data_IF_756493117972
#
_entry.id   IF_756493117972
#
_cell.length_a   1.000
_cell.length_b   1.000
_cell.length_c   1.000
_cell.angle_alpha   90.00
_cell.angle_beta   90.00
_cell.angle_gamma   90.00
#
_symmetry.space_group_name_H-M   'P 1'
#
loop_
_entity.id
_entity.type
_entity.pdbx_description
1 polymer ?
#
# COMPACT_ATOMS: atom_id res chain seq x y z
N UNK A 1 -8.50 -0.11 -11.36
CA UNK A 1 -8.95 0.53 -10.73
C UNK A 1 -10.07 1.07 -11.40
N UNK A 2 -11.37 1.46 -10.33
CA UNK A 2 -12.49 1.73 -10.74
C UNK A 2 -13.15 3.06 -10.24
N UNK A 3 -12.61 3.21 -8.95
CA UNK A 3 -12.65 4.46 -8.05
C UNK A 3 -11.71 5.67 -8.24
N UNK A 4 -11.55 7.05 -7.92
CA UNK A 4 -10.87 7.72 -7.46
C UNK A 4 -11.50 8.53 -6.47
N UNK A 5 -10.16 8.70 -5.07
CA UNK A 5 -10.83 9.30 -3.78
C UNK A 5 -9.60 10.56 -3.99
N UNK A 6 -10.40 11.49 -3.47
CA UNK A 6 -9.84 12.92 -3.20
C UNK A 6 -9.70 13.51 -1.30
N UNK A 7 -8.95 13.95 -0.97
CA UNK A 7 -8.40 14.31 0.42
C UNK A 7 -8.59 15.40 0.33
N UNK A 8 -10.06 16.35 1.17
CA UNK A 8 -10.01 18.17 1.04
C UNK A 8 -9.22 17.95 2.58
N UNK A 9 -8.72 19.59 2.04
CA UNK A 9 -8.11 20.08 3.00
C UNK A 9 -8.56 20.56 4.58
N UNK A 10 -9.62 20.21 4.47
CA UNK A 10 -10.62 19.76 5.99
C UNK A 10 -10.91 18.38 6.35
N UNK A 11 -10.12 17.48 5.90
CA UNK A 11 -10.29 16.61 6.45
C UNK A 11 -11.38 15.34 6.03
N UNK A 12 -12.25 15.82 4.88
CA UNK A 12 -12.93 15.49 4.14
C UNK A 12 -12.82 14.59 3.00
N UNK A 13 -13.72 13.53 2.77
CA UNK A 13 -12.92 12.64 1.69
C UNK A 13 -13.81 12.64 0.46
N UNK A 14 -13.85 12.64 -0.68
CA UNK A 14 -14.81 12.43 -1.50
C UNK A 14 -14.61 11.30 -2.55
N UNK A 15 -15.14 10.64 -3.07
CA UNK A 15 -15.19 9.87 -3.64
C UNK A 15 -15.71 9.40 -5.42
N UNK A 16 -15.64 9.28 -6.96
CA UNK A 16 -15.82 9.08 -8.02
C UNK A 16 -15.25 7.74 -8.20
N UNK A 17 -16.59 7.38 -9.22
CA UNK A 17 -16.30 6.37 -10.19
C UNK A 17 -17.12 4.87 -9.62
N UNK A 18 -17.06 3.70 -10.25
CA UNK A 18 -17.69 2.23 -9.75
C UNK A 18 -18.56 2.44 -8.20
N UNK A 19 -19.75 2.93 -7.59
CA UNK A 19 -20.10 2.60 -6.52
C UNK A 19 -20.63 1.59 -5.89
N UNK A 20 -20.38 0.07 -6.52
CA UNK A 20 -20.30 -1.08 -6.31
C UNK A 20 -19.36 -1.49 -5.23
N UNK A 21 -20.27 -2.15 -3.73
CA UNK A 21 -18.90 -2.90 -2.87
C UNK A 21 -19.00 -1.60 -1.80
N UNK A 22 -19.22 -0.22 -2.16
CA UNK A 22 -19.71 0.61 -0.99
C UNK A 22 -18.20 1.30 -1.01
N UNK A 23 -17.14 1.30 -1.95
CA UNK A 23 -15.57 1.77 -1.95
C UNK A 23 -15.69 3.25 -2.42
N UNK A 24 -16.37 3.85 -2.09
CA UNK A 24 -17.07 5.30 -2.49
C UNK A 24 -17.73 6.09 -1.53
N UNK A 25 -18.56 4.89 -0.57
CA UNK A 25 -19.68 5.51 0.64
C UNK A 25 -18.35 6.28 1.60
N UNK A 26 -18.10 7.51 1.62
CA UNK A 26 -17.17 8.03 2.36
C UNK A 26 -17.55 9.15 3.34
N UNK A 27 -19.11 9.48 3.20
CA UNK A 27 -19.49 10.35 3.65
C UNK A 27 -19.44 10.59 5.43
N UNK A 28 -19.21 9.47 5.84
CA UNK A 28 -18.93 9.44 7.27
C UNK A 28 -17.91 9.72 7.78
N UNK A 29 -16.82 10.10 6.74
CA UNK A 29 -15.07 10.40 7.28
C UNK A 29 -15.19 11.77 7.52
N UNK A 30 -14.35 11.79 8.98
CA UNK A 30 -13.46 13.08 9.07
C UNK A 30 -12.45 12.88 9.81
N UNK A 31 -11.81 14.28 10.06
CA UNK A 31 -10.39 14.34 10.24
C UNK A 31 -9.74 13.79 9.85
N UNK A 32 -9.52 13.06 8.26
CA UNK A 32 -8.56 12.12 7.39
C UNK A 32 -7.61 13.18 7.25
N UNK A 33 -6.53 12.27 7.29
CA UNK A 33 -5.18 13.16 7.21
C UNK A 33 -4.04 12.53 6.08
N UNK A 34 -4.45 11.07 5.54
CA UNK A 34 -4.06 10.42 4.30
C UNK A 34 -4.95 9.41 3.63
N UNK A 35 -4.84 9.31 2.39
CA UNK A 35 -6.03 8.12 2.15
C UNK A 35 -5.21 6.91 1.11
N UNK A 36 -5.43 6.04 1.08
CA UNK A 36 -5.44 5.16 -0.43
C UNK A 36 -6.52 4.30 -0.55
N UNK A 37 -6.65 4.31 -2.28
CA UNK A 37 -7.29 3.30 -2.59
C UNK A 37 -6.95 2.12 -3.46
N UNK A 38 -7.52 0.93 -3.16
CA UNK A 38 -7.30 -0.60 -3.37
C UNK A 38 -8.13 -0.51 -4.60
N UNK A 39 -7.89 -2.08 -5.17
CA UNK A 39 -8.76 -2.40 -5.99
C UNK A 39 -10.37 -2.02 -5.86
N UNK A 40 -11.12 -2.59 -4.74
CA UNK A 40 -12.15 -3.00 -4.61
C UNK A 40 -12.89 -2.16 -2.97
N UNK A 41 -11.69 -1.38 -2.21
CA UNK A 41 -12.01 -0.96 -1.11
C UNK A 41 -10.78 0.66 -0.98
N UNK A 42 -11.43 0.94 -0.23
CA UNK A 42 -11.03 2.39 0.26
C UNK A 42 -10.41 2.87 1.83
N UNK A 43 -9.38 3.36 2.15
CA UNK A 43 -8.41 3.07 3.43
C UNK A 43 -8.28 4.58 3.64
N UNK A 44 -8.68 5.20 5.17
CA UNK A 44 -8.25 6.35 5.23
C UNK A 44 -7.62 6.05 6.60
N UNK A 45 -6.46 6.61 6.94
CA UNK A 45 -5.58 7.73 8.18
C UNK A 45 -6.36 8.45 8.74
N UNK A 46 -7.21 8.33 10.03
CA UNK A 46 -7.42 9.32 11.00
C UNK A 46 -6.38 10.62 11.75
N UNK A 47 -6.54 11.15 11.57
CA UNK A 47 -5.92 12.17 12.60
C UNK A 47 -5.17 12.32 13.84
N UNK A 48 -6.07 11.05 14.41
CA UNK A 48 -6.13 10.11 15.89
C UNK A 48 -4.88 9.07 15.73
N UNK A 49 -4.28 8.70 14.62
CA UNK A 49 -3.74 7.80 14.20
C UNK A 49 -4.49 6.46 14.28
N UNK A 50 -5.39 6.00 14.08
CA UNK A 50 -6.32 5.24 13.55
C UNK A 50 -6.75 5.02 12.28
N UNK A 51 -7.38 4.14 12.02
CA UNK A 51 -7.91 3.96 10.46
C UNK A 51 -9.26 3.63 10.14
N UNK A 52 -10.08 4.09 9.00
CA UNK A 52 -10.89 3.64 8.13
C UNK A 52 -11.32 2.71 7.52
N UNK A 53 -12.17 2.43 6.95
CA UNK A 53 -12.61 1.71 5.71
C UNK A 53 -13.86 1.84 5.48
N UNK A 54 -13.59 1.37 3.47
CA UNK A 54 -15.16 1.12 3.06
C UNK A 54 -14.60 0.29 1.96
N UNK A 55 -16.18 -0.28 1.37
CA UNK A 55 -15.53 -1.23 0.52
C UNK A 55 -16.03 -2.31 0.18
N UNK A 56 -15.43 -3.42 -0.64
CA UNK A 56 -15.80 -4.61 -0.32
C UNK A 56 -15.13 -5.29 0.63
N UNK A 57 -15.25 -5.94 1.71
CA UNK A 57 -15.13 -6.77 2.56
C UNK A 57 -15.03 -8.13 2.69
N UNK A 58 -14.93 -9.06 1.28
CA UNK A 58 -15.02 -10.29 1.95
C UNK A 58 -13.95 -11.21 1.84
N UNK A 59 -13.13 -10.44 1.91
CA UNK A 59 -11.53 -11.31 2.58
C UNK A 59 -11.06 -10.52 3.55
N UNK A 60 -11.29 -9.42 4.59
CA UNK A 60 -11.65 -8.74 5.52
C UNK A 60 -10.58 -7.78 5.36
N UNK A 61 -10.52 -6.67 4.06
CA UNK A 61 -9.45 -5.91 3.84
C UNK A 61 -9.76 -4.54 4.18
N UNK A 62 -11.25 -4.56 5.08
CA UNK A 62 -11.85 -3.20 5.63
C UNK A 62 -11.70 -3.48 7.44
N UNK A 63 -10.72 -4.84 7.99
CA UNK A 63 -10.94 -5.06 9.23
C UNK A 63 -9.93 -4.55 10.06
N UNK A 64 -9.92 -2.81 9.96
CA UNK A 64 -8.63 -2.00 10.60
C UNK A 64 -9.39 -1.39 11.00
N UNK A 65 -10.72 -1.69 12.25
CA UNK A 65 -11.31 -0.81 13.38
C UNK A 65 -10.61 -0.95 14.62
N UNK A 66 -9.44 -2.24 14.61
CA UNK A 66 -8.76 -1.75 15.99
C UNK A 66 -6.91 -1.31 16.13
N UNK A 67 -6.78 -1.09 14.28
CA UNK A 67 -5.43 -0.56 14.18
C UNK A 67 -5.53 0.72 15.41
N UNK A 68 -4.09 1.61 15.93
CA UNK A 68 -3.74 2.76 16.23
C UNK A 68 -2.31 2.81 16.44
N UNK A 69 -2.28 4.16 16.63
CA UNK A 69 -0.62 4.35 16.73
C UNK A 69 -0.10 4.59 15.38
N UNK A 70 -1.00 4.80 13.93
CA UNK A 70 -0.34 4.75 12.58
C UNK A 70 0.35 5.52 12.62
N UNK A 71 0.99 5.32 10.87
CA UNK A 71 1.53 6.82 10.59
C UNK A 71 1.62 6.55 8.82
N UNK A 72 1.34 5.46 8.50
CA UNK A 72 0.98 5.45 7.10
C UNK A 72 -0.20 4.10 6.77
N UNK A 73 -1.02 3.82 5.66
CA UNK A 73 -1.84 3.12 5.57
C UNK A 73 -1.96 2.92 4.22
N UNK A 74 -1.86 1.59 3.26
CA UNK A 74 -1.96 1.04 1.81
C UNK A 74 -2.86 0.41 1.59
N UNK A 75 -3.76 0.53 0.94
CA UNK A 75 -4.82 -0.51 0.05
C UNK A 75 -4.16 -1.02 -1.25
N UNK A 76 -4.58 -2.69 -0.90
CA UNK A 76 -3.58 -3.53 -2.19
C UNK A 76 -4.72 -3.79 -2.88
N UNK A 77 -5.05 -4.99 -3.73
CA UNK A 77 -5.91 -6.13 -4.32
C UNK A 77 -7.09 -6.14 -3.35
N UNK A 78 -6.62 -6.82 -2.46
CA UNK A 78 -7.95 -7.32 -1.33
C UNK A 78 -7.27 -7.29 0.14
N UNK A 79 -6.01 -6.96 -0.08
CA UNK A 79 -5.13 -6.63 1.55
C UNK A 79 -4.86 -5.70 1.76
N UNK A 80 -5.08 -4.48 3.01
CA UNK A 80 -4.45 -3.35 3.71
C UNK A 80 -3.61 -3.52 4.63
N UNK A 81 -2.75 -2.87 4.37
CA UNK A 81 -1.06 -2.45 5.31
C UNK A 81 -1.42 -1.22 5.90
N UNK A 82 -0.99 -1.39 7.08
CA UNK A 82 -0.61 -0.33 8.40
C UNK A 82 0.65 0.00 8.63
N UNK A 83 1.05 0.39 8.63
CA UNK A 83 2.64 1.34 9.37
C UNK A 83 2.46 1.40 10.82
N UNK A 84 2.78 1.61 11.75
CA UNK A 84 2.77 2.18 13.02
C UNK A 84 4.07 2.81 13.18
N UNK A 85 4.03 3.94 14.26
CA UNK A 85 4.81 4.53 14.22
C UNK A 85 6.35 4.32 14.80
N UNK A 86 6.30 2.87 15.61
CA UNK A 86 7.22 2.36 16.16
C UNK A 86 7.77 1.15 14.68
N UNK A 87 7.44 1.32 13.75
CA UNK A 87 7.95 0.17 12.67
C UNK A 87 7.22 -0.70 12.45
N UNK A 88 6.42 -1.11 13.11
CA UNK A 88 5.54 -2.21 12.96
C UNK A 88 4.57 -2.27 11.71
N UNK A 89 4.48 -3.08 11.04
CA UNK A 89 3.17 -2.83 9.91
C UNK A 89 2.45 -4.49 10.28
N UNK A 90 1.01 -3.65 10.13
CA UNK A 90 -0.49 -4.34 10.64
C UNK A 90 -1.04 -4.88 9.45
N UNK A 91 -1.53 -5.78 9.16
CA UNK A 91 -2.01 -6.28 8.06
C UNK A 91 -3.42 -7.13 8.18
N UNK A 92 -4.68 -6.94 7.24
CA UNK A 92 -6.07 -7.39 7.17
C UNK A 92 -6.06 -7.82 5.58
N UNK A 93 -7.00 -8.95 5.54
CA UNK A 93 -7.36 -9.13 4.07
C UNK A 93 -6.53 -10.87 3.76
N UNK A 94 -6.89 -10.90 2.45
CA UNK A 94 -6.03 -12.02 1.62
C UNK A 94 -4.92 -12.19 2.16
N UNK A 95 -4.62 -13.65 2.20
CA UNK A 95 -3.33 -13.90 2.25
C UNK A 95 -3.39 -15.28 1.42
N UNK A 96 -3.86 -15.76 -0.11
CA UNK A 96 -4.24 -16.38 -0.87
C UNK A 96 -2.72 -16.38 -1.44
N UNK A 97 -1.97 -15.65 -2.18
CA UNK A 97 -0.61 -15.82 -1.89
C UNK A 97 0.50 -14.87 -1.21
N UNK A 98 0.27 -15.10 0.43
CA UNK A 98 0.98 -15.01 1.82
C UNK A 98 1.45 -13.50 1.31
N UNK A 99 0.31 -12.81 0.70
CA UNK A 99 1.01 -10.86 0.83
C UNK A 99 0.48 -10.43 1.99
N UNK A 100 0.05 -11.23 3.26
CA UNK A 100 0.17 -11.15 4.64
C UNK A 100 1.31 -11.58 4.99
N UNK A 101 2.01 -12.18 4.85
CA UNK A 101 3.08 -12.89 5.37
C UNK A 101 4.20 -11.55 6.51
N UNK A 102 4.13 -10.32 7.05
CA UNK A 102 4.63 -9.05 7.40
C UNK A 102 4.80 -9.30 8.59
N UNK A 103 4.84 -10.23 9.50
CA UNK A 103 5.09 -10.14 10.65
C UNK A 103 6.33 -10.03 11.19
N UNK A 104 7.53 -10.58 10.58
CA UNK A 104 8.91 -10.74 10.45
C UNK A 104 9.41 -9.75 10.28
N UNK A 105 8.76 -8.64 9.66
CA UNK A 105 9.51 -6.90 9.33
C UNK A 105 9.47 -6.16 10.61
N UNK A 106 11.01 -5.67 10.69
CA UNK A 106 11.33 -4.79 11.55
C UNK A 106 11.91 -3.61 10.78
N UNK A 107 11.76 -2.38 11.33
CA UNK A 107 12.80 -0.94 10.89
C UNK A 107 11.84 -0.68 10.00
N UNK A 108 10.69 -0.96 9.44
CA UNK A 108 9.92 -0.43 8.31
C UNK A 108 9.56 1.15 8.75
N UNK A 109 10.03 1.99 7.38
CA UNK A 109 9.69 2.86 7.47
C UNK A 109 8.70 3.66 6.53
N UNK A 110 8.63 2.71 5.34
CA UNK A 110 7.11 2.86 4.37
C UNK A 110 6.37 1.41 4.18
N UNK A 111 5.50 1.45 3.81
CA UNK A 111 4.49 0.12 2.99
C UNK A 111 3.86 0.45 1.88
N UNK A 112 4.07 -0.65 1.17
CA UNK A 112 3.28 -0.72 0.19
C UNK A 112 2.88 -1.72 -0.90
N UNK A 113 1.23 -1.34 -0.83
CA UNK A 113 0.28 -2.69 -1.49
C UNK A 113 0.45 -2.61 -2.73
N UNK A 114 0.83 -4.02 -3.88
CA UNK A 114 0.24 -4.39 -4.73
C UNK A 114 -1.01 -5.04 -4.97
N UNK A 115 -0.88 -5.43 -5.68
CA UNK A 115 -2.15 -6.35 -6.22
C UNK A 115 -2.30 -7.66 -5.85
N UNK A 116 -1.27 -7.98 -5.27
CA UNK A 116 -1.26 -9.14 -4.61
C UNK A 116 -0.01 -9.96 -3.62
N UNK A 117 0.83 -8.90 -3.64
CA UNK A 117 2.40 -8.34 -2.85
C UNK A 117 2.19 -7.37 -2.09
N UNK A 118 3.10 -7.50 -0.99
CA UNK A 118 3.58 -6.18 -0.42
C UNK A 118 4.64 -6.22 -0.21
N UNK A 119 5.10 -4.94 0.12
CA UNK A 119 6.23 -4.06 0.17
C UNK A 119 6.63 -3.21 1.13
N UNK A 120 7.79 -3.35 1.71
CA UNK A 120 8.46 -2.65 2.56
C UNK A 120 9.80 -2.13 2.60
N UNK A 121 9.78 -0.52 3.21
CA UNK A 121 11.13 0.19 2.69
C UNK A 121 11.70 -0.07 4.49
N UNK A 122 12.65 -0.18 4.72
CA UNK A 122 13.87 -0.47 5.57
C UNK A 122 14.32 0.67 6.30
N UNK A 123 14.76 1.27 7.13
CA UNK A 123 15.23 2.45 7.77
C UNK A 123 16.65 2.62 7.50
N UNK A 124 17.14 1.30 7.21
CA UNK A 124 18.40 1.40 6.36
C UNK A 124 18.32 1.42 5.26
N UNK A 125 17.51 1.55 4.34
CA UNK A 125 17.40 1.46 3.01
C UNK A 125 17.39 0.46 1.89
N UNK A 126 17.43 -0.69 2.54
CA UNK A 126 16.38 -2.05 2.03
C UNK A 126 15.70 -2.21 1.77
N UNK A 127 14.96 -2.86 1.57
CA UNK A 127 13.18 -3.14 0.88
C UNK A 127 13.12 -5.23 1.28
N UNK A 128 12.06 -5.18 1.61
CA UNK A 128 11.60 -6.56 1.74
C UNK A 128 10.13 -6.29 1.11
N UNK A 129 10.23 -7.90 0.63
CA UNK A 129 8.74 -7.69 -0.40
C UNK A 129 8.41 -9.64 0.08
N UNK A 130 6.74 -9.49 0.12
CA UNK A 130 5.78 -10.72 0.42
C UNK A 130 4.42 -10.80 -0.55
N UNK A 131 3.81 -11.99 -0.88
CA UNK A 131 2.89 -12.31 -2.06
C UNK A 131 3.32 -12.73 -3.11
N UNK A 132 2.97 -12.58 -3.99
CA UNK A 132 3.15 -13.02 -5.28
C UNK A 132 3.94 -12.70 -6.22
N UNK A 133 4.74 -13.84 -7.07
CA UNK A 133 6.53 -13.28 -7.28
C UNK A 133 6.73 -13.87 -8.85
N UNK A 134 5.44 -14.56 -9.38
CA UNK A 134 5.62 -14.98 -10.64
C UNK A 134 6.51 -14.63 -11.63
N UNK A 135 5.99 -13.06 -11.49
CA UNK A 135 6.67 -11.70 -12.35
C UNK A 135 8.13 -11.42 -11.85
N UNK A 136 8.12 -11.99 -10.63
CA UNK A 136 9.91 -11.43 -9.67
C UNK A 136 9.26 -9.83 -9.12
N UNK A 137 7.85 -9.65 -9.02
CA UNK A 137 7.46 -8.74 -8.50
C UNK A 137 8.13 -8.24 -7.00
N UNK A 138 8.48 -9.09 -6.73
CA UNK A 138 9.23 -9.46 -4.63
C UNK A 138 10.80 -9.57 -5.16
N UNK A 139 11.40 -9.62 -6.09
CA UNK A 139 13.06 -9.59 -6.29
C UNK A 139 13.49 -8.04 -6.10
N UNK A 140 13.14 -8.34 -4.49
CA UNK A 140 13.75 -6.49 -3.90
C UNK A 140 15.09 -6.85 -3.27
N UNK A 141 15.69 -7.97 -2.74
CA UNK A 141 16.64 -8.50 -1.99
C UNK A 141 18.14 -7.61 -2.21
N UNK A 142 18.02 -7.38 -3.81
CA UNK A 142 19.44 -6.50 -3.84
C UNK A 142 19.19 -4.93 -3.83
N UNK A 143 18.08 -4.63 -3.63
CA UNK A 143 18.09 -3.51 -3.60
C UNK A 143 18.70 -2.18 -2.32
N UNK A 144 19.02 -1.48 -2.41
CA UNK A 144 19.99 -0.84 -1.22
C UNK A 144 20.03 1.08 -1.96
N UNK A 145 20.22 1.73 -0.76
CA UNK A 145 20.18 3.24 -0.97
C UNK A 145 18.89 4.01 -1.28
N UNK A 146 17.67 2.74 -0.94
CA UNK A 146 15.95 3.21 -1.27
C UNK A 146 15.94 4.34 -0.25
N UNK A 147 15.03 5.48 -0.66
CA UNK A 147 13.90 6.17 -0.37
C UNK A 147 12.89 6.41 -0.58
N UNK A 148 12.43 5.95 -1.52
CA UNK A 148 10.77 5.36 -1.52
C UNK A 148 10.44 4.35 -2.31
N UNK A 149 8.86 3.87 -2.22
CA UNK A 149 8.72 2.51 -2.84
C UNK A 149 7.71 2.49 -3.53
N UNK A 150 6.70 2.06 -4.61
CA UNK A 150 5.77 1.84 -4.45
C UNK A 150 5.49 0.35 -5.85
N UNK A 151 4.09 0.14 -5.12
CA UNK A 151 4.08 -1.53 -5.74
C UNK A 151 2.91 -1.20 -6.77
N UNK A 152 3.00 -1.35 -8.03
CA UNK A 152 1.83 -1.25 -8.97
C UNK A 152 1.01 -2.75 -8.65
N UNK A 153 0.52 -3.21 -9.65
CA UNK A 153 -0.31 -4.70 -9.70
C UNK A 153 0.47 -5.68 -9.51
N UNK A 154 1.29 -5.56 -10.45
CA UNK A 154 2.47 -6.48 -10.91
C UNK A 154 3.50 -6.10 -10.96
N UNK A 155 4.38 -5.05 -10.55
CA UNK A 155 5.41 -4.90 -10.64
C UNK A 155 5.88 -3.75 -9.20
N UNK A 156 7.08 -3.37 -8.45
CA UNK A 156 7.74 -2.70 -7.81
C UNK A 156 8.88 -1.67 -7.92
N UNK A 157 8.51 -0.37 -7.97
CA UNK A 157 9.42 0.44 -8.27
C UNK A 157 10.40 1.09 -6.94
N UNK A 158 11.10 1.17 -7.04
CA UNK A 158 12.00 1.81 -5.73
C UNK A 158 12.59 3.04 -6.82
N UNK A 159 13.14 4.23 -6.01
CA UNK A 159 13.69 5.50 -6.10
C UNK A 159 14.74 4.97 -4.49
N UNK A 160 16.21 5.68 -5.58
CA UNK A 160 17.42 5.20 -4.92
C UNK A 160 17.49 7.04 -4.22
N UNK A 161 18.44 6.97 -3.43
CA UNK A 161 18.79 7.88 -2.47
C UNK A 161 19.65 9.67 -3.53
N UNK A 162 20.54 8.91 -4.70
CA UNK A 162 20.51 9.42 -5.83
C UNK A 162 20.16 9.98 -7.09
N UNK A 163 18.45 9.81 -7.03
CA UNK A 163 17.52 10.51 -7.98
C UNK A 163 17.29 9.25 -8.45
N UNK A 164 17.96 7.61 -8.86
CA UNK A 164 17.79 6.63 -10.05
C UNK A 164 16.74 5.94 -9.39
N UNK A 165 16.19 5.06 -10.34
CA UNK A 165 14.54 4.91 -10.44
C UNK A 165 15.09 2.76 -10.48
N UNK A 166 15.03 2.19 -9.23
CA UNK A 166 14.88 0.55 -9.85
C UNK A 166 13.56 0.04 -9.80
N UNK A 167 13.20 -1.01 -10.70
CA UNK A 167 11.97 -1.70 -11.01
C UNK A 167 11.99 -3.17 -11.14
N UNK A 168 10.88 -4.18 -10.79
CA UNK A 168 11.00 -5.27 -11.00
C UNK A 168 10.05 -5.86 -10.86
N UNK A 169 9.59 -6.99 -11.46
CA UNK A 169 7.88 -7.73 -11.70
C UNK A 169 7.67 -7.30 -13.57
N UNK A 170 6.30 -7.65 -13.52
CA UNK A 170 5.73 -8.16 -15.16
C UNK A 170 6.36 -6.59 -15.79
N UNK A 171 6.82 -6.81 -17.02
CA UNK A 171 7.05 -5.91 -17.87
C UNK A 171 6.66 -5.96 -19.21
N UNK A 172 5.74 -6.42 -19.60
CA UNK A 172 5.21 -6.80 -20.67
C UNK A 172 4.69 -5.50 -21.26
N UNK A 173 4.50 -4.40 -21.12
CA UNK A 173 4.02 -3.03 -21.21
C UNK A 173 5.63 -1.37 -20.76
N UNK A 174 6.94 -2.59 -20.84
CA UNK A 174 7.95 -1.52 -20.55
C UNK A 174 7.22 -1.03 -18.99
N UNK A 175 6.78 -1.42 -18.08
CA UNK A 175 6.83 -0.31 -16.66
C UNK A 175 7.84 -0.86 -15.76
N UNK A 176 9.05 -1.76 -16.39
CA UNK A 176 9.91 -1.70 -15.02
C UNK A 176 11.17 -1.24 -16.43
N UNK A 177 10.62 -0.55 -17.56
CA UNK A 177 12.22 -0.02 -18.36
C UNK A 177 12.11 1.64 -18.03
N UNK A 178 12.93 1.31 -16.85
CA UNK A 178 13.32 2.71 -15.94
C UNK A 178 14.86 3.25 -16.10
N UNK A 179 15.64 2.77 -17.09
CA UNK A 179 16.87 3.14 -17.91
C UNK A 179 17.15 4.24 -17.56
N UNK A 180 17.86 4.96 -17.66
CA UNK A 180 17.78 6.72 -17.38
C UNK A 180 17.06 7.62 -16.86
N UNK A 181 16.18 7.31 -15.95
CA UNK A 181 15.48 7.94 -14.78
C UNK A 181 16.34 7.95 -13.58
N UNK A 182 17.00 9.49 -14.02
CA UNK A 182 17.68 9.97 -12.64
C UNK A 182 17.93 11.65 -13.36
#
# INVERSE_FOLDING_TARGET
QWHTVGLKSNGRVIGLGCPNDGRIDLDGWRDIIAISAGRNHTVGLCADRTAVAAGSNDRKQCNVGGWKNLQMVSAGGAHTLGLTRDGKVLVTGSNDENQCDVLDWENITAVSAGYYHSVGLKADGTVVAVGHNEYGQCNVSDWTDIVAISAGAWHTVGLKADGSVVATGLDSSEQCDVLGWD
#
